data_IF_157411944767
#
_entry.id   IF_157411944767
#
_cell.length_a   1.000
_cell.length_b   1.000
_cell.length_c   1.000
_cell.angle_alpha   90.00
_cell.angle_beta   90.00
_cell.angle_gamma   90.00
#
_symmetry.space_group_name_H-M   'P 1'
#
loop_
_entity.id
_entity.type
_entity.pdbx_description
1 polymer ?
#
# COMPACT_ATOMS: atom_id res chain seq x y z
N UNK A 1 -23.48 24.04 -7.74
CA UNK A 1 -24.61 22.74 -7.77
C UNK A 1 -23.84 21.73 -6.41
N UNK A 2 -24.71 21.56 -5.42
CA UNK A 2 -24.54 20.91 -3.74
C UNK A 2 -23.68 19.39 -4.31
N UNK A 3 -24.20 19.03 -5.50
CA UNK A 3 -23.41 17.27 -5.39
C UNK A 3 -22.09 17.95 -5.97
N UNK A 4 -21.76 18.89 -7.01
CA UNK A 4 -20.18 18.75 -7.14
C UNK A 4 -19.47 19.75 -5.75
N UNK A 5 -20.28 20.11 -4.99
CA UNK A 5 -19.64 20.61 -3.62
C UNK A 5 -19.12 19.86 -3.26
N UNK A 6 -20.25 18.94 -2.66
CA UNK A 6 -20.00 17.88 -2.06
C UNK A 6 -18.42 17.06 -2.76
N UNK A 7 -18.58 16.72 -3.49
CA UNK A 7 -17.18 16.11 -4.43
C UNK A 7 -16.19 16.60 -4.23
N UNK A 8 -15.98 17.80 -4.15
CA UNK A 8 -14.93 19.06 -3.80
C UNK A 8 -14.73 18.56 -2.16
N UNK A 9 -15.45 18.20 -1.39
CA UNK A 9 -15.62 18.02 -0.12
C UNK A 9 -14.75 16.90 0.56
N UNK A 10 -14.92 15.72 -0.68
CA UNK A 10 -14.72 14.62 0.06
C UNK A 10 -13.30 14.12 0.02
N UNK A 11 -13.25 13.97 1.28
CA UNK A 11 -11.34 13.74 1.52
C UNK A 11 -10.45 12.70 0.73
N UNK A 12 -9.44 13.04 0.18
CA UNK A 12 -9.12 11.90 -0.60
C UNK A 12 -8.31 10.58 0.19
N UNK A 13 -8.63 9.88 -1.07
CA UNK A 13 -8.46 8.36 -0.54
C UNK A 13 -6.89 8.11 -0.25
N UNK A 14 -6.64 7.83 0.83
CA UNK A 14 -4.73 7.95 1.46
C UNK A 14 -4.75 6.32 1.28
N UNK A 15 -3.26 6.18 0.60
CA UNK A 15 -2.73 5.20 0.07
C UNK A 15 -1.46 5.35 1.22
N UNK A 16 -1.04 4.09 1.99
CA UNK A 16 0.41 4.24 2.33
C UNK A 16 1.05 3.56 1.73
N UNK A 17 2.58 3.82 1.63
CA UNK A 17 3.59 3.36 1.00
C UNK A 17 4.53 3.02 1.72
N UNK A 18 4.96 1.37 1.97
CA UNK A 18 5.89 1.46 2.53
C UNK A 18 7.00 0.70 2.07
N UNK A 19 8.22 1.12 1.73
CA UNK A 19 9.34 0.89 1.04
C UNK A 19 10.63 1.79 1.17
N UNK A 20 11.41 0.88 1.66
CA UNK A 20 13.21 1.04 2.39
C UNK A 20 13.42 1.95 0.84
N UNK A 21 13.22 1.77 -0.50
CA UNK A 21 14.22 2.27 -1.46
C UNK A 21 12.80 3.79 -1.70
N UNK A 22 13.91 4.70 -1.68
CA UNK A 22 13.29 6.12 -1.68
C UNK A 22 12.46 6.44 -2.91
N UNK A 23 13.34 5.79 -4.18
CA UNK A 23 12.75 5.95 -5.61
C UNK A 23 11.58 5.44 -5.95
N UNK A 24 11.17 4.44 -5.19
CA UNK A 24 10.39 3.47 -5.30
C UNK A 24 9.01 4.35 -4.60
N UNK A 25 9.24 5.14 -3.31
CA UNK A 25 8.45 5.41 -2.67
C UNK A 25 7.89 6.97 -3.94
N UNK A 26 8.98 7.20 -4.16
CA UNK A 26 8.58 9.04 -5.30
C UNK A 26 7.74 8.75 -6.06
N UNK A 27 8.20 7.41 -6.59
CA UNK A 27 7.73 6.84 -8.24
C UNK A 27 6.35 6.56 -7.64
N UNK A 28 5.90 5.79 -6.78
CA UNK A 28 4.38 5.56 -6.42
C UNK A 28 3.76 6.91 -6.08
N UNK A 29 4.61 8.06 -5.38
CA UNK A 29 3.68 9.04 -4.56
C UNK A 29 3.48 9.72 -6.28
N UNK A 30 4.47 9.72 -7.11
CA UNK A 30 3.65 10.62 -8.45
C UNK A 30 2.92 9.80 -9.04
N UNK A 31 2.38 8.41 -8.88
CA UNK A 31 1.74 7.83 -9.94
C UNK A 31 0.55 8.04 -9.49
N UNK A 32 0.31 7.62 -7.90
CA UNK A 32 -0.83 7.62 -7.16
C UNK A 32 -1.29 9.13 -7.63
N UNK A 33 -0.53 10.58 -7.05
CA UNK A 33 -0.91 11.94 -6.99
C UNK A 33 -1.68 11.65 -8.26
N UNK A 34 -1.08 11.55 -9.34
CA UNK A 34 -1.93 11.44 -10.56
C UNK A 34 -3.30 11.40 -11.08
N UNK A 35 -3.67 10.17 -9.93
CA UNK A 35 -5.04 9.71 -10.26
C UNK A 35 -6.10 9.80 -9.47
N UNK A 36 -5.29 11.17 -8.46
CA UNK A 36 -6.19 11.87 -7.71
C UNK A 36 -6.12 11.32 -5.76
N UNK A 37 -5.17 10.35 -5.70
CA UNK A 37 -4.86 9.52 -4.26
C UNK A 37 -3.51 10.49 -3.75
N UNK A 38 -3.55 10.29 -2.50
CA UNK A 38 -2.76 10.82 -1.57
C UNK A 38 -2.34 9.76 -0.89
N UNK A 39 -0.56 9.99 -1.48
CA UNK A 39 0.27 8.74 -0.95
C UNK A 39 0.86 9.37 0.40
N UNK A 40 1.23 8.46 1.10
CA UNK A 40 1.75 8.54 2.74
C UNK A 40 2.69 7.56 2.61
N UNK A 41 4.06 8.20 2.42
CA UNK A 41 5.24 7.12 2.63
C UNK A 41 6.29 6.71 3.41
N UNK A 42 6.37 5.45 3.84
CA UNK A 42 7.38 5.49 5.15
C UNK A 42 7.96 4.07 4.53
N UNK A 43 9.50 4.23 5.31
CA UNK A 43 10.41 3.90 4.83
C UNK A 43 10.85 2.54 5.61
N UNK A 44 9.53 2.34 6.97
CA UNK A 44 10.08 0.88 7.32
C UNK A 44 8.38 1.41 7.82
N UNK A 45 8.12 -0.59 8.05
CA UNK A 45 6.87 -0.60 8.34
C UNK A 45 6.49 -0.13 10.23
N UNK A 46 7.92 -0.03 10.73
CA UNK A 46 7.90 0.54 12.39
C UNK A 46 7.77 1.96 12.09
N UNK A 47 7.86 2.72 11.27
CA UNK A 47 7.98 4.49 11.43
C UNK A 47 6.34 4.25 10.80
N UNK A 48 5.46 3.25 10.25
CA UNK A 48 4.11 3.28 9.79
C UNK A 48 3.52 3.12 10.61
N UNK A 49 3.77 1.99 12.00
CA UNK A 49 3.20 1.30 12.65
C UNK A 49 3.00 2.47 14.01
N UNK A 50 4.19 3.34 13.71
CA UNK A 50 4.48 4.16 15.00
C UNK A 50 3.56 5.48 14.93
N UNK A 51 2.90 5.68 13.46
CA UNK A 51 2.31 6.82 13.13
C UNK A 51 0.56 6.67 13.32
N UNK A 52 -0.08 7.84 12.59
CA UNK A 52 -1.63 7.61 12.91
C UNK A 52 -2.08 7.02 11.06
N UNK A 53 -0.97 6.28 10.66
CA UNK A 53 -1.39 5.81 9.68
C UNK A 53 -1.79 4.62 9.42
N UNK A 54 -1.77 3.51 10.19
CA UNK A 54 -2.65 2.54 10.67
C UNK A 54 -4.54 2.57 10.21
N UNK A 55 -4.52 3.61 11.11
CA UNK A 55 -5.91 4.02 11.43
C UNK A 55 -6.70 5.02 10.40
N UNK A 56 -5.29 5.90 9.39
CA UNK A 56 -5.88 7.07 8.83
C UNK A 56 -5.67 5.99 7.37
N UNK A 57 -5.21 5.48 6.59
CA UNK A 57 -4.87 4.68 5.42
C UNK A 57 -6.18 3.73 5.19
N UNK A 58 -6.21 3.98 3.87
CA UNK A 58 -7.59 3.51 3.18
C UNK A 58 -6.52 2.48 2.56
N UNK A 59 -5.70 1.76 2.11
CA UNK A 59 -5.11 1.16 1.04
C UNK A 59 -3.38 0.88 1.23
N UNK A 60 -3.05 0.05 1.35
CA UNK A 60 -1.07 -0.24 2.19
C UNK A 60 -0.60 -0.75 0.82
N UNK A 61 0.01 -0.50 0.38
CA UNK A 61 1.36 -0.95 -0.49
C UNK A 61 2.61 -1.07 0.34
N UNK A 62 2.86 -2.34 0.45
CA UNK A 62 3.81 -2.62 1.36
C UNK A 62 5.18 -3.27 0.53
N UNK A 63 6.51 -3.35 0.73
CA UNK A 63 7.87 -4.37 0.13
C UNK A 63 7.54 -5.28 0.93
N UNK A 64 7.67 -6.50 -0.03
CA UNK A 64 7.82 -7.64 1.20
C UNK A 64 9.42 -8.16 1.31
N UNK A 65 10.08 -7.12 1.29
CA UNK A 65 11.89 -7.29 1.03
C UNK A 65 12.23 -5.73 2.15
N UNK A 66 11.79 -5.79 3.32
CA UNK A 66 12.09 -4.33 3.90
C UNK A 66 13.05 -4.59 4.88
N UNK A 67 14.09 -3.64 5.13
CA UNK A 67 15.62 -3.88 5.45
C UNK A 67 15.87 -4.82 7.14
N UNK A 68 16.57 -5.66 6.73
CA UNK A 68 17.05 -6.24 8.24
C UNK A 68 16.82 -5.94 9.22
N UNK A 69 16.85 -6.12 10.27
CA UNK A 69 16.29 -6.13 11.96
C UNK A 69 15.31 -5.19 11.61
N UNK A 70 14.19 -5.30 10.85
CA UNK A 70 13.16 -4.21 10.68
C UNK A 70 11.72 -5.40 10.82
N UNK A 71 10.98 -5.13 10.92
CA UNK A 71 9.67 -6.25 10.26
C UNK A 71 9.44 -5.88 9.05
N UNK A 72 9.50 -7.54 8.52
CA UNK A 72 9.05 -7.27 7.26
C UNK A 72 7.69 -7.12 6.45
N UNK A 73 7.52 -7.36 5.53
CA UNK A 73 6.16 -7.42 4.68
C UNK A 73 5.40 -8.02 5.17
N UNK A 74 5.61 -8.74 5.19
CA UNK A 74 5.29 -10.09 5.63
C UNK A 74 4.41 -10.11 7.05
N UNK A 75 5.63 -9.91 8.12
CA UNK A 75 5.00 -9.65 9.09
C UNK A 75 4.03 -8.33 9.58
N UNK A 76 4.04 -6.85 8.57
CA UNK A 76 3.18 -6.24 8.78
C UNK A 76 1.93 -6.41 8.43
N UNK A 77 1.71 -7.34 7.33
CA UNK A 77 0.35 -7.87 6.95
C UNK A 77 -0.31 -8.44 7.65
N UNK A 78 0.83 -9.28 8.51
CA UNK A 78 -0.03 -10.26 9.39
C UNK A 78 -0.26 -9.42 10.47
N UNK A 79 0.35 -8.29 11.31
CA UNK A 79 -0.16 -7.02 12.05
C UNK A 79 -1.64 -6.21 11.92
N UNK A 80 -1.45 -6.10 10.30
CA UNK A 80 -2.54 -5.18 9.48
C UNK A 80 -3.80 -6.27 10.01
N UNK A 81 -3.71 -7.22 9.41
CA UNK A 81 -4.91 -8.52 9.35
C UNK A 81 -5.14 -8.53 10.79
N UNK A 82 -4.83 -8.69 11.77
CA UNK A 82 -4.92 -8.99 13.19
C UNK A 82 -5.81 -7.66 13.57
N UNK A 83 -5.26 -6.60 13.28
CA UNK A 83 -6.25 -5.20 14.00
C UNK A 83 -6.77 -4.35 12.83
N UNK A 84 -7.12 -4.28 11.56
CA UNK A 84 -7.62 -3.98 10.91
C UNK A 84 -7.81 -5.07 9.72
N UNK A 85 -8.63 -6.14 9.53
CA UNK A 85 -8.59 -6.96 8.76
C UNK A 85 -9.40 -6.63 7.63
N UNK A 86 -10.23 -5.48 6.80
CA UNK A 86 -11.41 -5.12 6.23
C UNK A 86 -9.89 -3.86 5.12
N UNK A 87 -8.83 -3.51 5.68
CA UNK A 87 -8.16 -2.60 4.85
C UNK A 87 -7.19 -3.18 3.71
N UNK A 88 -7.22 -3.05 2.21
CA UNK A 88 -6.69 -3.42 1.69
C UNK A 88 -5.20 -3.31 1.49
N UNK A 89 -4.55 -4.70 1.11
CA UNK A 89 -2.93 -4.43 1.17
C UNK A 89 -2.30 -5.21 -0.23
N UNK A 90 -1.68 -4.59 -0.53
CA UNK A 90 -0.77 -4.76 -1.45
C UNK A 90 0.55 -4.91 -1.64
N UNK A 91 1.16 -6.31 -1.68
CA UNK A 91 2.25 -6.32 -1.65
C UNK A 91 3.31 -6.26 -2.93
N UNK A 92 4.06 -5.85 -2.88
CA UNK A 92 5.12 -5.52 -3.89
C UNK A 92 7.01 -5.99 -3.54
N UNK A 93 7.62 -6.30 -4.62
CA UNK A 93 8.74 -7.03 -4.41
C UNK A 93 9.55 -6.76 -5.73
N UNK A 94 10.80 -6.56 -5.36
CA UNK A 94 11.52 -5.93 -6.39
C UNK A 94 12.72 -7.39 -6.25
N UNK A 95 12.86 -8.49 -5.77
CA UNK A 95 13.43 -9.56 -5.45
C UNK A 95 13.06 -10.92 -6.25
N UNK A 96 13.95 -11.80 -6.78
CA UNK A 96 13.05 -13.66 -6.72
C UNK A 96 12.42 -13.61 -5.02
N UNK A 97 11.14 -13.85 -5.17
CA UNK A 97 11.03 -14.45 -3.72
C UNK A 97 10.79 -16.07 -3.72
N UNK A 98 11.05 -16.19 -2.68
CA UNK A 98 10.79 -17.86 -2.06
C UNK A 98 9.58 -18.70 -1.70
N UNK A 99 8.68 -17.70 -2.24
CA UNK A 99 7.43 -18.00 -2.05
C UNK A 99 6.41 -17.40 -3.07
N UNK A 100 5.42 -18.24 -3.41
CA UNK A 100 4.87 -18.03 -4.67
C UNK A 100 3.53 -16.69 -4.73
N UNK A 101 3.16 -16.31 -5.04
CA UNK A 101 2.04 -15.31 -5.09
C UNK A 101 0.92 -15.78 -4.10
N UNK A 102 0.44 -17.03 -4.51
CA UNK A 102 -0.74 -17.33 -3.69
C UNK A 102 -0.22 -17.65 -2.42
N UNK A 103 0.84 -17.72 -1.94
CA UNK A 103 1.40 -17.85 -0.22
C UNK A 103 0.77 -16.49 0.38
N UNK A 104 1.00 -15.16 -0.53
CA UNK A 104 0.77 -14.31 0.26
C UNK A 104 -0.35 -13.72 0.35
N UNK A 105 -1.45 -13.95 -0.90
CA UNK A 105 -2.85 -14.03 -0.98
C UNK A 105 -3.44 -14.81 0.24
N UNK A 106 -2.75 -15.73 0.66
CA UNK A 106 -3.68 -17.20 1.96
C UNK A 106 -3.64 -15.96 2.70
N UNK A 107 -2.53 -15.64 2.65
CA UNK A 107 -2.25 -14.76 4.19
C UNK A 107 -3.12 -13.14 4.33
N UNK A 108 -4.14 -13.04 3.20
CA UNK A 108 -4.85 -11.84 3.49
C UNK A 108 -4.61 -10.81 2.50
N UNK A 109 -3.23 -11.05 1.65
CA UNK A 109 -3.06 -9.70 0.81
C UNK A 109 -4.42 -9.66 -0.33
N UNK A 110 -4.28 -8.22 -0.60
CA UNK A 110 -5.60 -8.19 -1.81
C UNK A 110 -4.42 -7.98 -3.32
N UNK A 111 -3.29 -7.98 -3.36
CA UNK A 111 -2.47 -7.94 -4.11
C UNK A 111 -1.16 -8.42 -4.17
N UNK A 112 -0.17 -8.79 -5.34
CA UNK A 112 1.14 -8.86 -5.68
C UNK A 112 1.59 -8.34 -6.62
N UNK A 113 2.51 -7.36 -6.88
CA UNK A 113 3.00 -7.17 -7.90
C UNK A 113 4.78 -7.15 -7.78
N UNK A 114 5.27 -7.60 -8.82
CA UNK A 114 6.87 -7.32 -9.04
C UNK A 114 7.34 -6.46 -9.44
N UNK A 115 8.12 -5.50 -9.02
CA UNK A 115 8.99 -4.64 -9.77
C UNK A 115 9.39 -4.43 -10.61
N UNK A 116 9.98 -3.87 -12.22
CA UNK A 116 9.26 -2.60 -12.26
C UNK A 116 7.76 -2.67 -12.16
N UNK A 117 6.95 -1.62 -11.40
CA UNK A 117 5.39 -2.12 -11.01
C UNK A 117 3.95 -1.88 -12.40
N UNK A 118 3.71 -2.61 -13.07
CA UNK A 118 2.60 -2.18 -13.70
C UNK A 118 1.76 -0.84 -13.21
N UNK A 119 2.42 0.64 -13.39
CA UNK A 119 1.47 1.24 -12.82
C UNK A 119 -0.07 1.47 -13.00
N UNK A 120 -0.45 0.90 -14.29
CA UNK A 120 -1.91 1.05 -14.69
C UNK A 120 -2.40 -0.31 -14.28
N UNK A 121 -2.15 -1.61 -13.91
CA UNK A 121 -2.70 -2.48 -13.74
C UNK A 121 -2.63 -1.71 -11.87
N UNK A 122 -1.74 -1.66 -11.33
CA UNK A 122 -1.69 -1.02 -9.61
C UNK A 122 -3.37 -0.36 -9.35
N UNK A 123 -2.92 0.92 -10.73
CA UNK A 123 -4.15 1.76 -10.20
C UNK A 123 -5.54 1.52 -10.24
N UNK A 124 -5.95 0.28 -11.40
CA UNK A 124 -7.07 -0.77 -11.27
C UNK A 124 -7.54 -1.43 -10.06
N UNK A 125 -6.09 -2.00 -10.01
CA UNK A 125 -6.85 -2.57 -8.37
C UNK A 125 -7.12 -1.77 -7.66
N UNK A 126 -6.25 -0.99 -7.15
CA UNK A 126 -6.42 0.09 -5.99
C UNK A 126 -8.01 0.57 -6.51
N UNK A 127 -8.60 0.86 -8.00
CA UNK A 127 -9.89 1.19 -7.78
C UNK A 127 -10.76 0.60 -7.47
N UNK A 128 -11.00 -0.74 -7.67
CA UNK A 128 -11.27 -2.24 -7.47
C UNK A 128 -11.82 -1.87 -6.18
N UNK A 129 -10.53 -2.31 -5.67
CA UNK A 129 -10.62 -2.43 -3.97
C UNK A 129 -11.20 -1.10 -3.06
N UNK A 130 -10.72 0.38 -3.47
CA UNK A 130 -11.95 0.97 -2.93
C UNK A 130 -13.39 1.54 -3.49
N UNK A 131 -13.31 0.65 -4.03
CA UNK A 131 -15.20 1.33 -4.75
C UNK A 131 -15.81 1.27 -3.55
#
# INVERSE_FOLDING_TARGET
MGLNKLKMHSPLRIIAVIDDDDRVRESLHNLLASYGYKAEAFASAELFLASDGPSRSDCIIADIHLRKRQMTGLELLERVRGSQPEVPVIIITGKPSSRPEAFYLDKGANGFFRKPIDGQALIALIDLLLT
#
